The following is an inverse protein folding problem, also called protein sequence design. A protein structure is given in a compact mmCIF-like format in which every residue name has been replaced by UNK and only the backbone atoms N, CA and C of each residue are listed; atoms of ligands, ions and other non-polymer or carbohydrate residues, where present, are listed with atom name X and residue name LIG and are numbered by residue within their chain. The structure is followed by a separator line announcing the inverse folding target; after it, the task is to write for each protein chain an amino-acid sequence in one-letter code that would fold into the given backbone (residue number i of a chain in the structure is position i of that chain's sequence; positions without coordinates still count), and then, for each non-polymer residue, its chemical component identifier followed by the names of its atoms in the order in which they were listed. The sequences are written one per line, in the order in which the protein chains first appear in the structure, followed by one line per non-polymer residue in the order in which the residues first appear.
data_IF_555439121481
#
_entry.id   IF_555439121481
#
_cell.length_a   1.000
_cell.length_b   1.000
_cell.length_c   1.000
_cell.angle_alpha   90.00
_cell.angle_beta   90.00
_cell.angle_gamma   90.00
#
_symmetry.space_group_name_H-M   'P 1'
#
loop_
_entity.id
_entity.type
_entity.pdbx_description
1 polymer ?
#
# COMPACT_ATOMS: atom_id res chain seq x y z
N UNK A 1 0.51 48.64 23.60
CA UNK A 1 0.31 48.73 22.59
C UNK A 1 0.57 47.44 21.70
N UNK A 2 -0.11 47.09 20.97
CA UNK A 2 0.17 45.82 20.46
C UNK A 2 1.46 45.34 19.41
N UNK A 3 2.49 44.51 19.48
CA UNK A 3 3.53 44.32 19.00
C UNK A 3 3.22 43.78 17.56
N UNK A 4 3.04 44.41 16.52
CA UNK A 4 2.91 44.23 15.43
C UNK A 4 3.89 43.26 15.02
N UNK A 5 3.33 41.85 15.36
CA UNK A 5 4.66 40.61 14.62
C UNK A 5 4.55 40.64 13.44
N UNK A 6 5.35 41.17 12.55
CA UNK A 6 5.60 41.02 11.62
C UNK A 6 5.99 39.07 10.68
N UNK A 7 5.01 38.35 10.44
CA UNK A 7 5.56 37.26 9.75
C UNK A 7 5.62 37.19 8.32
N UNK A 8 6.77 36.01 8.02
CA UNK A 8 7.01 35.30 6.54
C UNK A 8 6.38 34.02 6.30
N UNK A 9 6.33 33.81 5.21
CA UNK A 9 5.40 32.42 5.00
C UNK A 9 6.18 32.26 3.73
N UNK A 10 6.58 30.80 4.07
CA UNK A 10 7.25 29.79 2.35
C UNK A 10 6.96 29.89 1.82
N UNK A 11 7.18 29.92 0.49
CA UNK A 11 6.97 29.98 -0.90
C UNK A 11 6.59 28.48 -1.33
N UNK A 12 5.33 28.32 -1.69
CA UNK A 12 4.77 26.96 -2.14
C UNK A 12 5.15 25.67 -0.89
N UNK A 13 4.54 26.01 0.36
CA UNK A 13 4.56 25.56 1.90
C UNK A 13 4.27 24.16 1.91
N UNK A 14 3.08 24.03 0.96
CA UNK A 14 2.44 23.03 0.82
C UNK A 14 3.21 21.85 0.04
N UNK A 15 3.91 22.10 -0.96
CA UNK A 15 4.72 20.89 -1.57
C UNK A 15 5.58 20.25 -0.74
N UNK A 16 6.51 21.25 -0.14
CA UNK A 16 7.26 21.08 0.99
C UNK A 16 6.70 19.68 2.65
N UNK A 17 5.91 20.25 2.89
CA UNK A 17 4.81 19.46 3.98
C UNK A 17 4.17 18.05 3.33
N UNK A 18 4.81 16.89 4.12
CA UNK A 18 4.61 15.86 3.95
C UNK A 18 3.33 15.28 4.75
N UNK A 19 3.68 15.32 6.19
CA UNK A 19 3.12 15.23 7.54
C UNK A 19 2.54 16.65 8.69
N UNK A 20 1.10 16.61 8.49
CA UNK A 20 0.18 17.38 9.19
C UNK A 20 0.66 17.56 10.83
N UNK A 21 0.06 16.36 11.07
CA UNK A 21 -0.21 15.69 12.60
C UNK A 21 1.20 14.84 12.84
N UNK A 22 2.50 15.05 12.31
CA UNK A 22 3.17 14.35 12.98
C UNK A 22 4.58 15.34 13.83
N UNK A 23 5.46 14.54 15.09
CA UNK A 23 6.48 15.33 15.21
C UNK A 23 7.53 14.61 15.68
N UNK A 24 8.46 14.29 15.05
CA UNK A 24 9.37 15.22 14.41
C UNK A 24 8.71 15.75 12.99
N UNK A 25 8.81 17.18 12.45
CA UNK A 25 8.08 17.10 11.10
C UNK A 25 9.16 16.88 10.00
N UNK A 26 8.47 15.86 9.20
CA UNK A 26 8.89 15.23 7.84
C UNK A 26 9.46 16.94 6.86
N UNK A 27 9.82 17.25 6.29
CA UNK A 27 10.23 18.34 5.36
C UNK A 27 10.53 17.55 3.81
N UNK A 28 10.02 17.51 3.27
CA UNK A 28 10.63 16.82 1.82
C UNK A 28 10.89 17.84 1.10
N UNK A 29 12.04 17.93 0.41
CA UNK A 29 13.01 18.61 -0.15
C UNK A 29 12.81 18.35 -1.62
N UNK A 30 12.35 19.09 -2.56
CA UNK A 30 12.15 18.66 -4.08
C UNK A 30 13.59 19.30 -4.47
N UNK A 31 14.21 18.03 -6.10
CA UNK A 31 15.08 18.36 -6.03
C UNK A 31 15.24 19.73 -7.49
N UNK A 32 13.84 19.92 -8.00
CA UNK A 32 13.78 21.01 -8.32
C UNK A 32 14.07 22.22 -7.58
N UNK A 33 14.01 22.16 -6.46
CA UNK A 33 14.46 23.53 -5.72
C UNK A 33 15.80 23.84 -6.06
N UNK A 34 16.62 22.73 -5.90
CA UNK A 34 18.53 22.67 -6.53
C UNK A 34 18.40 23.04 -7.86
N UNK A 35 17.27 22.72 -8.68
CA UNK A 35 17.44 23.53 -10.28
C UNK A 35 16.92 24.59 -10.40
N UNK A 36 16.45 25.55 -8.92
CA UNK A 36 15.91 26.51 -9.28
C UNK A 36 17.08 28.04 -9.61
N UNK A 37 16.44 28.22 -10.36
CA UNK A 37 17.82 30.08 -10.59
C UNK A 37 17.68 30.80 -9.24
N UNK A 38 16.74 30.72 -8.28
CA UNK A 38 16.87 31.64 -7.12
C UNK A 38 17.46 31.12 -6.22
N UNK A 39 17.77 29.30 -6.43
CA UNK A 39 18.68 28.64 -5.22
C UNK A 39 19.97 28.91 -6.24
N UNK A 40 20.36 28.80 -7.40
CA UNK A 40 21.37 28.97 -7.56
C UNK A 40 22.55 29.79 -7.56
N UNK A 41 21.40 31.20 -7.70
CA UNK A 41 21.71 32.60 -7.05
C UNK A 41 22.34 32.94 -6.10
N UNK A 42 21.65 32.42 -4.96
CA UNK A 42 21.82 32.81 -3.49
C UNK A 42 23.69 32.04 -2.82
N UNK A 43 23.75 33.04 -2.36
CA UNK A 43 24.53 32.64 -1.02
C UNK A 43 24.59 31.33 0.30
N UNK A 44 25.81 30.87 0.48
CA UNK A 44 25.45 29.76 0.56
C UNK A 44 25.09 30.09 2.25
N UNK A 45 25.12 30.96 3.06
CA UNK A 45 24.62 31.35 4.22
C UNK A 45 22.84 31.39 3.92
N UNK A 46 22.56 31.83 2.83
CA UNK A 46 20.90 31.96 2.59
C UNK A 46 20.81 30.76 2.19
N UNK A 47 21.03 29.72 1.68
CA UNK A 47 20.65 28.45 1.63
C UNK A 47 20.34 27.86 2.80
N UNK A 48 21.13 27.88 3.77
CA UNK A 48 21.60 27.37 4.96
C UNK A 48 20.07 27.89 5.63
N UNK A 49 19.96 29.30 5.63
CA UNK A 49 19.07 29.81 5.78
C UNK A 49 17.81 29.55 5.20
N UNK A 50 17.74 29.14 4.18
CA UNK A 50 16.30 28.79 4.16
C UNK A 50 15.57 27.37 4.08
N UNK A 51 16.80 26.34 4.70
CA UNK A 51 16.63 25.24 5.12
C UNK A 51 16.39 25.46 7.07
N UNK A 52 16.68 26.40 7.87
CA UNK A 52 16.47 26.52 9.06
C UNK A 52 15.09 27.45 8.82
N UNK A 53 14.33 28.30 7.63
CA UNK A 53 13.30 28.91 8.01
C UNK A 53 12.13 27.79 7.40
N UNK A 54 12.60 26.39 6.86
CA UNK A 54 11.45 25.28 6.58
C UNK A 54 11.36 24.71 7.51
N UNK A 55 12.20 24.46 9.04
CA UNK A 55 12.41 24.04 9.54
C UNK A 55 11.76 24.26 10.71
N UNK A 56 11.26 25.96 10.90
CA UNK A 56 10.79 27.02 11.76
C UNK A 56 9.18 26.75 10.99
N UNK A 57 9.10 26.79 9.85
CA UNK A 57 7.89 26.55 9.29
C UNK A 57 7.08 25.29 9.17
N UNK A 58 7.61 24.34 9.41
CA UNK A 58 7.06 23.21 9.86
C UNK A 58 6.57 22.96 11.12
N UNK A 59 6.39 23.76 12.00
CA UNK A 59 6.38 23.89 13.50
C UNK A 59 4.93 24.84 13.70
N UNK A 60 4.77 25.94 12.55
CA UNK A 60 4.17 26.43 12.60
C UNK A 60 3.07 26.55 11.48
N UNK A 61 2.90 26.15 10.91
CA UNK A 61 1.77 26.01 9.69
C UNK A 61 2.53 26.82 8.21
N UNK A 62 3.96 26.85 8.34
CA UNK A 62 4.50 27.39 6.80
C UNK A 62 4.60 28.83 6.93
N UNK A 63 4.71 29.19 8.71
CA UNK A 63 5.23 30.62 9.00
C UNK A 63 6.33 30.59 10.05
N UNK A 64 7.06 31.75 9.14
CA UNK A 64 8.30 32.13 10.01
C UNK A 64 8.03 33.79 10.85
N UNK A 65 9.14 33.55 11.85
CA UNK A 65 8.94 34.98 12.28
C UNK A 65 9.68 35.62 11.62
N UNK A 66 9.53 36.56 11.93
CA UNK A 66 10.81 37.93 10.99
C UNK A 66 11.39 39.13 11.64
N UNK A 67 12.16 37.05 12.94
CA UNK A 67 12.82 37.76 13.80
C UNK A 67 14.64 37.07 13.61
N UNK A 68 15.54 37.73 13.35
CA UNK A 68 16.92 37.08 12.86
C UNK A 68 17.75 36.47 13.92
N UNK A 69 17.09 37.77 15.45
CA UNK A 69 17.94 36.90 16.68
C UNK A 69 17.70 35.56 17.10
N UNK A 70 16.00 35.37 16.86
CA UNK A 70 15.43 34.06 16.99
C UNK A 70 16.12 33.15 16.08
N UNK A 71 15.91 33.10 14.81
CA UNK A 71 16.55 32.31 14.27
C UNK A 71 18.13 31.81 14.12
N UNK A 72 18.53 32.85 14.57
CA UNK A 72 20.77 32.77 14.98
C UNK A 72 20.31 31.70 15.92
N UNK A 73 19.75 32.14 17.30
CA UNK A 73 19.21 31.02 18.42
C UNK A 73 19.42 29.82 17.94
N UNK A 74 17.96 29.64 17.12
CA UNK A 74 17.44 28.26 16.84
C UNK A 74 18.20 27.58 15.90
N UNK A 75 18.98 28.21 14.87
CA UNK A 75 20.43 27.21 14.06
C UNK A 75 21.36 27.20 14.21
N UNK A 76 21.47 27.90 15.87
CA UNK A 76 23.15 27.68 16.00
C UNK A 76 24.05 28.77 15.20
N UNK A 77 23.39 29.41 14.59
CA UNK A 77 24.54 30.69 13.50
C UNK A 77 25.34 32.00 14.48
N UNK A 78 26.81 31.56 13.91
CA UNK A 78 27.50 32.34 14.39
C UNK A 78 27.03 33.81 14.57
N UNK A 79 26.46 34.17 13.06
CA UNK A 79 26.28 35.57 12.78
C UNK A 79 25.20 36.39 12.63
N UNK A 80 24.38 37.12 12.97
CA UNK A 80 22.78 37.22 12.74
C UNK A 80 22.65 37.32 10.91
N UNK A 81 21.48 36.47 10.78
CA UNK A 81 21.15 35.95 9.58
C UNK A 81 20.17 36.87 9.32
N UNK A 82 20.59 37.26 7.64
CA UNK A 82 19.97 38.01 6.82
C UNK A 82 18.70 37.42 5.84
N UNK A 83 17.57 37.81 6.33
CA UNK A 83 16.48 37.45 5.29
C UNK A 83 16.20 37.82 4.39
N UNK A 84 16.81 39.37 3.84
CA UNK A 84 16.44 40.06 2.83
C UNK A 84 16.79 39.07 1.46
N UNK A 85 17.91 38.23 1.42
CA UNK A 85 18.01 37.54 0.03
C UNK A 85 16.75 36.67 -0.28
N UNK A 86 16.12 36.15 0.85
CA UNK A 86 15.34 35.30 0.72
C UNK A 86 14.19 36.00 0.17
N UNK A 87 14.10 37.04 0.65
CA UNK A 87 12.47 37.55 0.15
C UNK A 87 13.00 38.20 -0.90
N UNK A 88 13.90 38.31 -1.42
CA UNK A 88 14.41 39.38 -2.47
C UNK A 88 14.00 38.18 -3.96
N UNK A 89 14.23 36.60 -3.69
CA UNK A 89 14.11 35.68 -4.59
C UNK A 89 12.61 35.18 -4.47
N UNK A 90 11.63 35.55 -3.84
CA UNK A 90 10.23 35.74 -3.30
C UNK A 90 10.29 33.85 -2.41
N UNK A 91 11.24 33.53 -2.24
CA UNK A 91 11.45 32.18 -1.00
C UNK A 91 10.61 32.44 -0.25
N UNK A 92 10.71 33.96 1.15
CA UNK A 92 9.66 34.42 1.55
C UNK A 92 9.23 35.50 0.97
N UNK A 93 7.63 35.50 1.34
CA UNK A 93 6.58 36.23 1.35
C UNK A 93 6.11 37.19 2.99
N UNK A 94 6.10 38.31 2.95
CA UNK A 94 5.86 39.13 4.37
C UNK A 94 3.78 38.72 4.36
N UNK A 95 3.71 38.43 5.33
CA UNK A 95 2.19 38.71 5.00
C UNK A 95 1.66 39.92 6.66
N UNK A 96 1.10 40.49 6.91
CA UNK A 96 0.07 41.27 7.97
C UNK A 96 -0.63 40.18 8.55
N UNK A 97 -0.08 39.74 9.62
CA UNK A 97 -0.80 39.11 10.47
C UNK A 97 -1.49 39.52 11.72
N UNK A 98 -2.45 39.82 12.23
CA UNK A 98 -2.94 39.87 13.29
C UNK A 98 -3.25 38.94 14.46
N UNK A 99 -2.41 38.91 15.55
CA UNK A 99 -2.05 37.99 16.11
C UNK A 99 -3.10 37.24 17.10
N UNK A 100 -3.58 36.52 16.81
CA UNK A 100 -4.22 35.48 18.00
C UNK A 100 -3.38 34.62 18.68
N UNK A 101 -3.00 34.47 20.09
CA UNK A 101 -2.36 33.99 20.73
C UNK A 101 -2.32 32.48 20.72
N UNK A 102 -1.78 31.64 19.87
CA UNK A 102 -2.24 30.17 20.75
C UNK A 102 -0.98 29.96 21.55
N UNK A 103 -1.54 29.29 22.15
CA UNK A 103 -0.56 28.24 23.64
C UNK A 103 -0.31 27.22 23.01
N UNK A 104 0.67 26.55 23.44
CA UNK A 104 1.50 25.50 23.60
C UNK A 104 0.91 24.18 24.52
N UNK A 105 0.18 23.52 24.03
CA UNK A 105 -0.11 22.06 24.86
C UNK A 105 0.62 21.24 24.75
N UNK A 106 1.53 21.25 25.66
CA UNK A 106 2.52 20.18 26.12
C UNK A 106 1.36 18.40 26.65
N UNK A 107 1.41 17.74 25.58
CA UNK A 107 0.83 16.76 26.11
C UNK A 107 1.51 15.40 25.31
N UNK A 108 1.70 14.15 26.20
CA UNK A 108 2.61 12.90 25.93
C UNK A 108 2.28 12.03 24.82
N UNK A 109 3.24 10.94 24.06
CA UNK A 109 3.48 10.74 22.94
C UNK A 109 2.45 9.49 22.71
N UNK A 110 1.75 8.97 22.22
CA UNK A 110 1.48 7.50 22.24
C UNK A 110 1.43 7.33 20.55
N UNK A 111 1.82 6.80 19.80
CA UNK A 111 2.24 6.17 18.61
C UNK A 111 1.17 5.25 18.35
N UNK A 112 0.39 5.80 17.05
CA UNK A 112 -0.29 5.30 16.52
C UNK A 112 -0.79 5.74 14.45
N UNK A 113 0.30 5.25 13.34
CA UNK A 113 -0.11 6.07 11.80
C UNK A 113 -1.11 5.06 11.50
N UNK A 114 -1.87 5.19 10.52
CA UNK A 114 -2.08 6.84 10.07
C UNK A 114 -3.60 6.49 9.29
N UNK A 115 -4.53 7.50 9.03
CA UNK A 115 -5.42 7.67 8.23
C UNK A 115 -5.74 8.97 7.80
N UNK A 116 -5.68 9.09 6.31
CA UNK A 116 -5.49 10.42 5.42
C UNK A 116 -7.36 10.95 5.60
N UNK A 117 -7.86 12.22 5.57
CA UNK A 117 -9.03 12.44 5.94
C UNK A 117 -8.88 13.29 5.18
N UNK A 118 -9.82 13.48 3.90
CA UNK A 118 -9.76 14.71 2.88
C UNK A 118 -11.00 16.25 3.62
N UNK A 119 -10.09 16.80 3.99
CA UNK A 119 -10.73 18.27 4.41
C UNK A 119 -12.26 18.94 3.36
N UNK A 120 -13.24 18.48 3.70
CA UNK A 120 -14.15 19.70 3.02
C UNK A 120 -15.08 19.51 4.66
N UNK A 121 -14.49 21.40 4.82
CA UNK A 121 -14.86 22.03 6.04
C UNK A 121 -16.59 22.44 6.12
N UNK A 122 -16.97 21.59 7.44
CA UNK A 122 -17.76 22.17 8.06
C UNK A 122 -18.13 22.20 9.73
N UNK A 123 -18.80 23.57 9.89
CA UNK A 123 -19.01 24.10 10.88
C UNK A 123 -19.35 23.17 12.25
N UNK A 124 -18.96 23.57 13.48
CA UNK A 124 -18.98 22.56 14.69
C UNK A 124 -20.29 22.48 14.91
N UNK A 125 -21.70 22.83 14.97
CA UNK A 125 -22.73 22.41 15.01
C UNK A 125 -23.91 21.78 14.04
N UNK A 126 -23.27 20.46 14.15
CA UNK A 126 -24.42 19.45 13.91
C UNK A 126 -24.38 17.95 15.08
N UNK A 127 -25.01 17.27 14.96
CA UNK A 127 -25.30 15.91 16.00
C UNK A 127 -24.37 15.04 15.00
N UNK A 128 -23.59 13.95 16.04
CA UNK A 128 -22.74 13.13 15.73
C UNK A 128 -23.72 12.21 15.19
N UNK A 129 -23.56 12.06 13.47
CA UNK A 129 -24.05 10.44 13.37
C UNK A 129 -23.39 9.53 13.45
N UNK A 130 -24.61 8.40 14.12
CA UNK A 130 -24.14 7.31 14.27
C UNK A 130 -23.36 6.59 13.43
N UNK A 131 -22.61 5.58 13.28
CA UNK A 131 -21.70 4.39 12.43
C UNK A 131 -22.89 3.55 11.62
N UNK A 132 -23.15 3.95 10.31
CA UNK A 132 -23.90 3.06 9.77
C UNK A 132 -23.29 1.59 9.63
N UNK A 133 -23.66 0.52 10.28
CA UNK A 133 -23.73 -0.90 9.90
C UNK A 133 -23.20 -1.02 8.95
N UNK A 134 -22.11 -1.37 8.09
CA UNK A 134 -21.46 -1.56 7.17
C UNK A 134 -22.18 -3.09 6.70
N UNK A 135 -23.46 -3.73 6.25
CA UNK A 135 -23.34 -4.62 5.54
C UNK A 135 -22.22 -5.52 4.73
N UNK A 136 -22.21 -6.54 4.34
CA UNK A 136 -20.86 -7.34 3.88
C UNK A 136 -21.89 -8.49 2.60
N UNK A 137 -21.07 -8.38 1.32
CA UNK A 137 -21.69 -9.46 0.50
C UNK A 137 -21.04 -10.91 0.97
N UNK A 138 -21.96 -11.23 0.37
CA UNK A 138 -21.50 -12.82 0.81
C UNK A 138 -20.67 -13.55 0.38
N UNK A 139 -20.21 -13.16 -1.03
CA UNK A 139 -19.21 -13.21 -1.77
C UNK A 139 -17.52 -12.79 -1.27
N UNK A 140 -17.99 -11.60 -0.54
CA UNK A 140 -17.05 -11.20 -0.22
C UNK A 140 -16.32 -11.70 1.54
N UNK A 141 -17.67 -11.96 2.65
CA UNK A 141 -17.20 -12.50 3.50
C UNK A 141 -16.89 -14.65 3.26
N UNK A 142 -17.26 -15.19 2.38
CA UNK A 142 -16.06 -16.24 1.80
C UNK A 142 -14.79 -15.91 2.00
N UNK A 143 -14.33 -14.76 0.34
CA UNK A 143 -13.01 -14.13 0.22
C UNK A 143 -11.77 -13.81 1.91
N UNK A 144 -13.14 -13.29 2.61
CA UNK A 144 -12.69 -12.40 3.94
C UNK A 144 -11.96 -13.71 4.60
N UNK A 145 -13.25 -14.82 4.95
CA UNK A 145 -12.77 -16.07 5.60
C UNK A 145 -11.59 -17.05 5.61
N UNK A 146 -11.44 -17.39 3.87
CA UNK A 146 -10.21 -17.94 3.28
C UNK A 146 -9.16 -17.33 3.53
N UNK A 147 -8.86 -16.05 3.20
CA UNK A 147 -7.59 -15.28 3.32
C UNK A 147 -7.02 -15.37 4.70
N UNK A 148 -5.74 -15.67 4.40
CA UNK A 148 -4.64 -15.19 5.90
C UNK A 148 -4.87 -14.10 6.04
N UNK A 149 -5.12 -13.76 7.92
CA UNK A 149 -5.04 -12.67 8.40
C UNK A 149 -4.10 -12.55 9.15
N UNK A 150 -3.95 -11.18 9.51
CA UNK A 150 -2.66 -10.66 10.70
C UNK A 150 -3.75 -9.65 11.15
N UNK A 151 -3.38 -9.55 12.58
CA UNK A 151 -3.90 -8.84 13.67
C UNK A 151 -4.34 -7.24 12.94
N UNK A 152 -3.22 -6.88 12.26
CA UNK A 152 -2.97 -5.27 11.96
C UNK A 152 -3.98 -5.16 10.61
N UNK A 153 -5.35 -6.26 10.30
CA UNK A 153 -6.07 -6.32 8.92
C UNK A 153 -7.03 -5.57 9.10
N UNK A 154 -8.14 -4.76 8.39
CA UNK A 154 -8.49 -3.92 8.16
C UNK A 154 -9.72 -4.90 7.32
N UNK A 155 -11.01 -4.89 8.03
CA UNK A 155 -12.15 -6.14 6.84
C UNK A 155 -12.81 -4.40 6.13
N UNK A 156 -12.78 -3.43 6.80
CA UNK A 156 -13.03 -2.54 6.11
C UNK A 156 -13.00 -1.75 4.57
N UNK A 157 -11.06 -1.70 5.19
CA UNK A 157 -10.49 -1.40 3.68
C UNK A 157 -10.75 -2.40 2.89
N UNK A 158 -10.98 -3.25 2.95
CA UNK A 158 -10.47 -4.63 2.19
C UNK A 158 -11.82 -4.30 1.12
N UNK A 159 -12.74 -4.15 1.82
CA UNK A 159 -14.25 -4.12 1.54
C UNK A 159 -13.99 -3.08 0.18
N UNK A 160 -13.86 -1.91 0.84
CA UNK A 160 -13.84 -0.55 -0.20
C UNK A 160 -13.11 -0.72 -1.62
N UNK A 161 -12.03 -1.75 -1.67
CA UNK A 161 -11.48 -2.17 -2.87
C UNK A 161 -11.89 -3.28 -3.25
N UNK A 162 -12.82 -4.48 -2.72
CA UNK A 162 -13.39 -5.24 -3.33
C UNK A 162 -14.39 -5.07 -4.07
N UNK A 163 -15.18 -3.61 -3.48
CA UNK A 163 -16.46 -3.12 -4.35
C UNK A 163 -16.00 -2.38 -5.41
N UNK A 164 -14.86 -2.61 -6.22
CA UNK A 164 -13.84 -2.22 -7.21
C UNK A 164 -14.00 -3.17 -7.78
N UNK A 165 -13.97 -4.66 -8.12
CA UNK A 165 -14.45 -6.28 -8.55
C UNK A 165 -15.58 -5.84 -9.19
N UNK A 166 -15.42 -6.77 -10.45
CA UNK A 166 -16.41 -7.44 -10.78
C UNK A 166 -16.94 -8.68 -10.82
N UNK A 167 -17.63 -9.52 -10.73
CA UNK A 167 -17.49 -10.91 -10.76
C UNK A 167 -16.85 -11.89 -10.91
N UNK A 168 -16.24 -11.69 -12.02
CA UNK A 168 -15.40 -12.77 -12.63
C UNK A 168 -13.97 -12.36 -11.56
N UNK A 169 -13.27 -10.99 -11.49
CA UNK A 169 -12.89 -10.69 -10.68
C UNK A 169 -12.61 -11.20 -9.08
N UNK A 170 -13.92 -11.07 -8.74
CA UNK A 170 -14.46 -11.52 -7.39
C UNK A 170 -13.72 -13.00 -7.65
N UNK A 171 -14.12 -13.70 -8.37
CA UNK A 171 -14.42 -15.67 -8.32
C UNK A 171 -12.93 -15.24 -8.66
N UNK A 172 -12.15 -14.87 -9.41
CA UNK A 172 -10.59 -14.73 -9.32
C UNK A 172 -10.04 -14.87 -7.99
N UNK A 173 -10.70 -13.67 -7.32
CA UNK A 173 -9.83 -13.02 -6.47
C UNK A 173 -9.77 -15.20 -5.19
N UNK A 174 -11.07 -15.38 -5.12
CA UNK A 174 -11.30 -16.52 -4.41
C UNK A 174 -10.48 -17.73 -4.61
N UNK A 175 -10.37 -17.98 -6.00
CA UNK A 175 -9.74 -18.95 -6.58
C UNK A 175 -8.34 -19.15 -6.03
N UNK A 176 -7.67 -17.74 -6.13
CA UNK A 176 -6.29 -17.51 -5.97
C UNK A 176 -6.07 -17.53 -4.74
N UNK A 177 -6.67 -17.70 -3.57
CA UNK A 177 -6.34 -17.63 -2.30
C UNK A 177 -5.33 -19.04 -2.16
N UNK A 178 -5.67 -20.69 -2.15
CA UNK A 178 -4.91 -21.89 -2.16
C UNK A 178 -3.64 -21.14 -2.66
N UNK A 179 -2.76 -20.80 -3.74
CA UNK A 179 -1.95 -20.63 -4.10
C UNK A 179 -0.95 -20.22 -3.53
N UNK A 180 -1.86 -18.81 -3.12
CA UNK A 180 -1.27 -17.54 -2.61
C UNK A 180 -0.92 -18.29 -0.59
N UNK A 181 -1.71 -19.08 -0.48
CA UNK A 181 -1.24 -19.76 0.48
C UNK A 181 0.20 -20.77 0.86
N UNK A 182 -0.49 -21.73 -0.36
CA UNK A 182 0.82 -22.52 -0.77
C UNK A 182 2.30 -21.70 -0.96
N UNK A 183 2.49 -20.69 -1.57
CA UNK A 183 3.19 -19.41 -1.68
C UNK A 183 3.92 -18.92 -0.30
N UNK A 184 3.26 -18.49 0.65
CA UNK A 184 3.56 -18.25 1.58
C UNK A 184 4.40 -19.35 2.64
N UNK A 185 3.66 -20.76 2.36
CA UNK A 185 4.36 -21.45 2.97
C UNK A 185 5.72 -22.09 2.96
N UNK A 186 5.92 -21.42 0.82
CA UNK A 186 7.27 -21.71 0.99
C UNK A 186 8.25 -20.70 1.31
N UNK A 187 7.97 -19.44 1.98
CA UNK A 187 8.81 -18.56 2.63
C UNK A 187 8.16 -18.03 3.61
N UNK A 188 8.23 -18.66 4.87
CA UNK A 188 7.97 -19.10 6.14
C UNK A 188 8.27 -16.92 6.86
N UNK A 189 9.76 -16.44 6.11
CA UNK A 189 9.47 -15.34 6.55
C UNK A 189 9.02 -14.31 6.05
N UNK A 190 8.24 -14.57 4.94
CA UNK A 190 7.40 -13.56 4.67
C UNK A 190 5.90 -13.07 5.04
N UNK A 191 6.13 -12.02 5.26
CA UNK A 191 4.40 -11.66 6.12
C UNK A 191 3.08 -11.67 4.92
N UNK A 192 2.23 -12.08 5.64
CA UNK A 192 0.92 -11.91 4.64
C UNK A 192 0.75 -10.54 4.54
N UNK A 193 0.55 -10.13 3.14
CA UNK A 193 0.09 -9.30 2.50
C UNK A 193 -1.22 -8.37 3.31
N UNK A 194 -1.58 -7.51 3.58
CA UNK A 194 -2.98 -6.94 3.83
C UNK A 194 -3.97 -7.25 2.68
N UNK A 195 -5.25 -7.91 2.54
CA UNK A 195 -6.06 -8.01 1.82
C UNK A 195 -6.24 -7.02 0.84
N UNK A 196 -6.47 -5.86 1.58
CA UNK A 196 -6.70 -4.50 0.33
C UNK A 196 -5.51 -3.89 -0.34
N UNK A 197 -4.05 -4.66 0.11
CA UNK A 197 -3.12 -4.68 -0.68
C UNK A 197 -3.15 -5.48 -2.04
N UNK A 198 -3.58 -6.55 -1.82
CA UNK A 198 -3.76 -8.20 -2.27
C UNK A 198 -5.08 -7.85 -3.48
N UNK A 199 -6.15 -7.23 -3.32
CA UNK A 199 -6.96 -6.85 -4.21
C UNK A 199 -6.89 -5.34 -5.22
N UNK A 200 -5.98 -4.56 -4.52
CA UNK A 200 -6.54 -3.45 -5.12
C UNK A 200 -4.94 -3.29 -6.07
N UNK A 201 -3.76 -4.09 -6.01
CA UNK A 201 -2.45 -4.48 -6.82
C UNK A 201 -2.89 -5.63 -7.95
N UNK A 202 -4.21 -6.26 -7.77
CA UNK A 202 -4.36 -7.19 -8.56
C UNK A 202 -3.22 -8.65 -8.26
N UNK A 203 -2.74 -8.45 -7.17
CA UNK A 203 -2.07 -9.54 -6.66
C UNK A 203 -2.30 -11.38 -7.06
N UNK A 204 -4.10 -11.16 -7.00
CA UNK A 204 -4.56 -12.58 -7.73
C UNK A 204 -4.58 -12.89 -8.79
N UNK A 205 -4.22 -12.25 -9.69
CA UNK A 205 -4.10 -12.49 -11.08
C UNK A 205 -3.33 -13.32 -11.22
N UNK A 206 -1.57 -13.06 -10.87
CA UNK A 206 -0.76 -13.79 -10.81
C UNK A 206 -0.35 -15.35 -9.99
N UNK A 207 -1.46 -15.30 -8.88
CA UNK A 207 -1.79 -16.28 -8.84
C UNK A 207 -2.69 -17.50 -9.45
N UNK A 208 -3.57 -17.03 -9.84
CA UNK A 208 -4.34 -17.31 -10.61
C UNK A 208 -4.24 -17.98 -12.10
N UNK A 209 -3.30 -16.83 -12.87
CA UNK A 209 -2.51 -17.59 -13.88
C UNK A 209 -1.46 -18.96 -13.73
N UNK A 210 -1.14 -18.99 -12.50
CA UNK A 210 -0.11 -20.07 -12.24
C UNK A 210 -1.12 -20.85 -12.15
N UNK A 211 -2.16 -20.92 -11.57
CA UNK A 211 -2.96 -21.76 -11.42
C UNK A 211 -3.48 -22.64 -12.47
N UNK A 212 -3.64 -21.66 -13.35
CA UNK A 212 -4.31 -21.80 -14.94
C UNK A 212 -3.40 -22.54 -16.01
N UNK A 213 -1.98 -22.20 -15.77
CA UNK A 213 -0.87 -22.71 -16.22
C UNK A 213 -0.65 -24.57 -15.81
N UNK A 214 -0.62 -24.29 -14.73
CA UNK A 214 -0.35 -25.62 -13.61
C UNK A 214 -1.83 -26.38 -14.47
N UNK A 215 -2.22 -26.18 -14.12
CA UNK A 215 -3.78 -26.81 -14.77
C UNK A 215 -3.85 -27.45 -16.46
N UNK A 216 -3.07 -26.63 -17.36
CA UNK A 216 -2.65 -27.04 -18.55
C UNK A 216 -1.13 -27.52 -19.06
N UNK A 217 -0.21 -27.30 -18.02
CA UNK A 217 0.65 -28.41 -18.04
C UNK A 217 0.30 -29.60 -17.47
N UNK A 218 -0.44 -30.07 -16.81
CA UNK A 218 -0.83 -31.63 -16.43
C UNK A 218 -1.41 -31.77 -17.42
N UNK A 219 -2.68 -31.11 -17.82
CA UNK A 219 -3.86 -31.57 -19.47
C UNK A 219 -2.99 -31.93 -20.06
N UNK A 220 -1.41 -30.89 -20.77
CA UNK A 220 -0.51 -31.68 -21.67
C UNK A 220 0.44 -33.09 -21.76
N UNK A 221 0.27 -33.15 -20.43
CA UNK A 221 1.11 -34.71 -19.94
C UNK A 221 0.45 -35.64 -20.01
N UNK A 222 -1.26 -35.73 -19.95
CA UNK A 222 -2.36 -36.68 -20.39
C UNK A 222 -1.83 -37.75 -21.23
N UNK A 223 -1.51 -37.53 -22.67
CA UNK A 223 -1.33 -38.29 -23.69
C UNK A 223 -0.01 -38.97 -23.38
N UNK A 224 0.65 -38.39 -23.09
CA UNK A 224 2.25 -39.05 -22.64
C UNK A 224 2.01 -40.33 -21.86
N UNK A 225 1.30 -40.28 -20.24
CA UNK A 225 0.63 -41.04 -19.85
C UNK A 225 -0.25 -42.03 -19.87
N UNK A 226 -1.11 -41.64 -20.70
CA UNK A 226 -1.91 -42.64 -21.63
C UNK A 226 -1.23 -43.69 -22.64
N UNK A 227 0.02 -43.18 -23.50
CA UNK A 227 0.71 -43.76 -24.60
C UNK A 227 1.56 -44.67 -23.36
N UNK A 228 2.01 -44.76 -22.32
CA UNK A 228 2.78 -45.11 -21.56
C UNK A 228 1.98 -46.27 -21.07
N UNK A 229 0.64 -46.03 -20.71
CA UNK A 229 -0.34 -46.69 -20.06
C UNK A 229 -0.76 -47.67 -21.04
N UNK A 230 -1.21 -47.69 -22.54
CA UNK A 230 -1.33 -48.11 -23.78
C UNK A 230 0.02 -49.72 -23.88
N UNK A 231 1.12 -48.51 -24.15
CA UNK A 231 2.11 -49.28 -24.14
C UNK A 231 2.56 -50.85 -23.06
N UNK A 232 2.57 -50.79 -21.82
CA UNK A 232 2.82 -51.37 -20.69
C UNK A 232 1.53 -52.13 -20.29
N UNK A 233 0.36 -51.94 -21.12
CA UNK A 233 -0.58 -52.61 -20.07
C UNK A 233 -0.83 -52.16 -18.76
N UNK A 234 -0.85 -50.87 -18.24
CA UNK A 234 -0.96 -50.75 -16.78
C UNK A 234 -1.57 -49.70 -16.37
N UNK A 235 -2.16 -49.09 -15.22
CA UNK A 235 -3.05 -48.41 -14.86
C UNK A 235 -2.72 -47.65 -13.14
N UNK A 236 -2.83 -46.65 -13.45
CA UNK A 236 -2.23 -46.19 -11.83
C UNK A 236 -3.56 -45.36 -10.82
N UNK A 237 -4.08 -46.37 -10.52
CA UNK A 237 -5.44 -45.89 -9.17
C UNK A 237 -5.01 -44.89 -8.21
N UNK A 238 -3.95 -44.97 -8.05
CA UNK A 238 -3.26 -43.59 -7.01
C UNK A 238 -2.97 -42.48 -8.09
N UNK A 239 -2.57 -42.33 -9.23
CA UNK A 239 -2.53 -40.51 -9.69
C UNK A 239 -3.46 -40.89 -10.61
N UNK A 240 -4.53 -41.40 -11.27
CA UNK A 240 -5.20 -41.41 -12.21
C UNK A 240 -6.67 -41.75 -11.56
N UNK A 241 -7.00 -42.04 -10.31
CA UNK A 241 -7.96 -42.42 -9.97
C UNK A 241 -8.60 -44.29 -10.49
N UNK A 242 -9.89 -44.70 -10.35
CA UNK A 242 -10.60 -45.69 -10.91
C UNK A 242 -10.54 -45.31 -12.58
N UNK A 243 -10.75 -46.47 -12.98
CA UNK A 243 -10.06 -47.00 -14.23
C UNK A 243 -11.53 -46.22 -15.05
N UNK A 244 -11.25 -45.93 -16.39
CA UNK A 244 -12.35 -45.59 -16.95
C UNK A 244 -13.65 -45.63 -16.93
N UNK A 245 -15.01 -44.97 -16.92
CA UNK A 245 -15.80 -44.76 -16.75
C UNK A 245 -16.68 -45.45 -14.78
N UNK A 246 -15.95 -44.94 -14.79
CA UNK A 246 -16.04 -45.13 -13.14
C UNK A 246 -15.74 -43.73 -12.23
N UNK A 247 -16.96 -43.50 -11.12
CA UNK A 247 -17.08 -42.12 -10.45
C UNK A 247 -15.54 -41.76 -10.32
N UNK A 248 -14.88 -40.91 -10.38
CA UNK A 248 -13.61 -40.14 -9.79
C UNK A 248 -12.42 -40.94 -10.45
N UNK A 249 -12.18 -40.78 -11.55
CA UNK A 249 -11.69 -41.03 -12.91
C UNK A 249 -10.94 -39.53 -13.24
N UNK A 250 -9.90 -39.53 -13.03
CA UNK A 250 -8.99 -37.90 -13.24
C UNK A 250 -8.80 -37.77 -14.90
N UNK A 251 -8.86 -39.03 -15.49
CA UNK A 251 -8.31 -38.68 -17.28
C UNK A 251 -9.49 -37.69 -17.49
N UNK A 252 -8.57 -36.90 -18.77
CA UNK A 252 -10.03 -36.33 -19.40
C UNK A 252 -10.26 -37.56 -20.50
N UNK A 253 -12.21 -37.37 -20.24
CA UNK A 253 -12.38 -38.47 -21.36
C UNK A 253 -12.42 -38.47 -22.46
N UNK A 254 -12.66 -37.41 -23.11
CA UNK A 254 -11.57 -37.24 -24.82
C UNK A 254 -10.57 -37.76 -24.91
N UNK A 255 -9.88 -38.43 -24.24
CA UNK A 255 -8.52 -38.94 -24.25
C UNK A 255 -8.38 -40.44 -24.64
N UNK A 256 -9.54 -41.29 -23.43
CA UNK A 256 -10.10 -42.44 -23.44
C UNK A 256 -10.07 -43.31 -24.60
N UNK A 257 -9.85 -44.51 -25.18
CA UNK A 257 -10.14 -45.02 -25.98
C UNK A 257 -11.38 -46.24 -25.52
N UNK A 258 -12.12 -46.70 -26.15
CA UNK A 258 -12.96 -47.51 -25.98
C UNK A 258 -11.87 -49.12 -25.50
N UNK A 259 -12.13 -49.51 -24.19
CA UNK A 259 -11.32 -50.84 -23.58
C UNK A 259 -10.02 -50.19 -23.13
N UNK A 260 -9.91 -49.17 -22.81
CA UNK A 260 -8.30 -47.89 -22.34
C UNK A 260 -8.93 -48.67 -20.48
N UNK A 261 -7.98 -49.60 -20.01
CA UNK A 261 -7.81 -50.03 -18.38
C UNK A 261 -8.53 -50.85 -18.48
N UNK A 262 -8.73 -51.85 -18.99
CA UNK A 262 -9.58 -53.06 -19.78
C UNK A 262 -8.69 -54.46 -19.38
N UNK A 263 -8.41 -55.06 -18.01
CA UNK A 263 -7.31 -56.39 -17.81
C UNK A 263 -6.01 -55.51 -17.83
N UNK A 264 -5.76 -54.13 -17.65
CA UNK A 264 -4.39 -53.74 -17.46
C UNK A 264 -4.13 -53.66 -15.96
N UNK A 265 -2.99 -53.83 -15.66
CA UNK A 265 -2.24 -54.11 -14.24
C UNK A 265 -2.32 -52.74 -13.33
N UNK A 266 -2.32 -53.03 -12.10
CA UNK A 266 -2.31 -51.50 -11.92
C UNK A 266 -0.55 -51.72 -11.52
N UNK A 267 0.06 -50.06 -11.63
CA UNK A 267 0.84 -49.39 -11.75
C UNK A 267 1.34 -48.47 -10.69
N UNK A 268 2.01 -48.86 -9.64
CA UNK A 268 2.83 -47.86 -8.33
C UNK A 268 4.11 -47.37 -9.05
N UNK A 269 3.93 -46.35 -9.04
CA UNK A 269 5.22 -45.66 -8.95
C UNK A 269 6.39 -46.26 -7.51
N UNK A 270 7.17 -47.01 -7.58
CA UNK A 270 8.26 -47.06 -6.91
C UNK A 270 9.09 -45.76 -6.51
N UNK A 271 8.67 -45.23 -5.09
CA UNK A 271 9.00 -43.80 -4.30
C UNK A 271 10.73 -44.40 -4.39
N UNK A 272 11.12 -43.41 -5.67
CA UNK A 272 12.57 -43.25 -5.10
C UNK A 272 13.11 -42.36 -4.15
#
# INVERSE_FOLDING_TARGET
MAVKTTLLKVRNWENFQHYRDRNPPWIKLHFALLASEDWVTLDDASKLLAVVCMLVASRNGGMVPNNPAYLKRLAYLDALPNLQPLISCGFLSKVLAVASTAQADARPETETDTEKKDLSGKNPDQPVKSKKKVSYSEAFEEFWKAYPKTPNMSKAEAFAEWKKLDNDECALCLSAIPAYMAFLKTKPDLETIHACRFISKRRFEGFAAGIASAEADEGAQWPKRLAYARSNKTWSSSMWGPGPGHRGCRVPADLLNEGDGNGWREWEQQAA
#
